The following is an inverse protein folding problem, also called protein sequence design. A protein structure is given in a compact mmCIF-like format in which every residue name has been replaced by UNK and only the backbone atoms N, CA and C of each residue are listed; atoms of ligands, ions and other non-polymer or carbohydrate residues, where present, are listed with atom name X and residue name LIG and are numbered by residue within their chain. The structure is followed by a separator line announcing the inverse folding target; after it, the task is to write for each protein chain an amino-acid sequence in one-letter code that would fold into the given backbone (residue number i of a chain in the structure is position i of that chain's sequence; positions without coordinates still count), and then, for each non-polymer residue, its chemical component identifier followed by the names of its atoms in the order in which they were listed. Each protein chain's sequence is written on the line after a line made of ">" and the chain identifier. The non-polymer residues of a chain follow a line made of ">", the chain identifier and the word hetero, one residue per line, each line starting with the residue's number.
data_IF_440428435981
#
_entry.id   IF_440428435981
#
_cell.length_a   1.000
_cell.length_b   1.000
_cell.length_c   1.000
_cell.angle_alpha   90.00
_cell.angle_beta   90.00
_cell.angle_gamma   90.00
#
_symmetry.space_group_name_H-M   'P 1'
#
loop_
_entity.id
_entity.type
_entity.pdbx_description
1 polymer ?
#
# COMPACT_ATOMS: atom_id res chain seq x y z
N UNK A 1 14.61 24.08 19.39
CA UNK A 1 14.25 22.83 19.14
C UNK A 1 15.80 21.88 18.30
N UNK A 2 16.14 20.75 18.95
CA UNK A 2 17.10 20.33 18.06
C UNK A 2 16.82 19.97 16.46
N UNK A 3 17.67 20.11 15.73
CA UNK A 3 17.28 20.31 14.29
C UNK A 3 17.85 18.49 14.41
N UNK A 4 16.27 17.85 13.90
CA UNK A 4 16.88 15.93 13.77
C UNK A 4 17.52 15.67 12.49
N UNK A 5 18.78 14.96 12.85
CA UNK A 5 19.83 14.51 11.57
C UNK A 5 18.69 13.87 10.55
N UNK A 6 19.43 14.14 9.28
CA UNK A 6 18.75 14.00 8.16
C UNK A 6 18.40 12.84 7.86
N UNK A 7 18.88 11.70 8.56
CA UNK A 7 18.41 9.98 8.43
C UNK A 7 17.13 9.81 9.19
N UNK A 8 17.11 10.82 10.16
CA UNK A 8 15.40 11.03 11.13
C UNK A 8 14.27 11.42 10.60
N UNK A 9 14.67 12.20 9.52
CA UNK A 9 13.82 12.92 9.01
C UNK A 9 12.39 12.08 7.61
N UNK A 10 11.03 11.86 7.66
CA UNK A 10 10.77 11.02 6.59
C UNK A 10 10.26 11.45 5.44
N UNK A 11 10.99 10.80 4.58
CA UNK A 11 11.08 11.71 3.68
C UNK A 11 10.01 11.04 2.21
N UNK A 12 9.52 12.01 1.68
CA UNK A 12 8.25 11.96 0.69
C UNK A 12 8.77 10.21 -0.36
N UNK A 13 7.96 9.90 -0.89
CA UNK A 13 7.82 8.65 -1.83
C UNK A 13 8.75 9.37 -2.96
N UNK A 14 9.13 8.84 -3.89
CA UNK A 14 9.58 9.27 -5.52
C UNK A 14 8.47 9.63 -5.98
N UNK A 15 6.92 9.71 -5.83
CA UNK A 15 6.32 10.30 -6.68
C UNK A 15 5.79 10.99 -6.22
N UNK A 16 5.60 11.23 -4.73
CA UNK A 16 5.13 12.55 -3.77
C UNK A 16 6.14 13.51 -4.33
N UNK A 17 7.27 13.52 -4.59
CA UNK A 17 8.31 13.86 -4.54
C UNK A 17 8.84 14.74 -6.20
N UNK A 18 7.83 14.38 -6.92
CA UNK A 18 7.26 14.64 -8.82
C UNK A 18 6.30 15.05 -9.24
N UNK A 19 5.44 15.15 -7.99
CA UNK A 19 4.37 15.64 -7.67
C UNK A 19 4.16 17.08 -7.04
N UNK A 20 4.09 17.90 -7.76
CA UNK A 20 4.36 18.98 -7.80
C UNK A 20 2.76 19.79 -7.59
N UNK A 21 2.14 19.83 -6.00
CA UNK A 21 0.73 20.89 -6.10
C UNK A 21 0.66 22.15 -5.56
N UNK A 22 1.33 23.00 -5.99
CA UNK A 22 1.70 24.34 -6.04
C UNK A 22 2.80 24.82 -7.04
N UNK A 23 2.13 24.56 -8.40
CA UNK A 23 3.12 25.19 -9.45
C UNK A 23 3.38 26.56 -9.88
N UNK A 24 2.53 27.23 -9.28
CA UNK A 24 2.69 28.79 -9.13
C UNK A 24 3.78 28.97 -8.27
N UNK A 25 4.32 28.41 -7.48
CA UNK A 25 6.05 28.99 -6.29
C UNK A 25 6.88 28.16 -7.06
N UNK A 26 7.81 29.10 -7.26
CA UNK A 26 9.15 28.68 -7.66
C UNK A 26 9.81 28.25 -6.58
N UNK A 27 9.71 28.41 -5.32
CA UNK A 27 10.66 27.74 -4.06
C UNK A 27 9.25 27.05 -3.13
N UNK A 28 10.10 25.82 -3.13
CA UNK A 28 9.38 25.00 -1.85
C UNK A 28 9.68 25.35 -0.69
N UNK A 29 8.79 25.28 0.39
CA UNK A 29 9.11 25.63 2.15
C UNK A 29 10.08 24.42 2.35
N UNK A 30 10.98 24.85 3.14
CA UNK A 30 11.68 23.36 3.77
C UNK A 30 10.76 22.00 4.43
N UNK A 31 9.53 22.71 4.75
CA UNK A 31 8.44 21.98 5.75
C UNK A 31 8.03 20.87 4.91
N UNK A 32 7.80 21.54 3.63
CA UNK A 32 7.02 20.43 2.67
C UNK A 32 8.36 19.09 2.05
N UNK A 33 9.57 19.23 2.51
CA UNK A 33 10.43 18.75 2.25
C UNK A 33 9.97 17.16 3.22
N UNK A 34 9.66 16.65 4.14
CA UNK A 34 9.59 16.30 5.56
C UNK A 34 8.19 16.08 5.41
N UNK A 35 7.74 14.61 5.40
CA UNK A 35 6.50 14.18 5.32
C UNK A 35 6.04 14.14 6.82
N UNK A 36 5.14 14.77 7.03
CA UNK A 36 4.23 14.65 8.52
C UNK A 36 3.48 13.30 8.46
N UNK A 37 3.27 12.65 10.01
CA UNK A 37 2.86 11.25 10.11
C UNK A 37 1.34 11.48 9.43
N UNK A 38 0.34 12.22 9.03
CA UNK A 38 -0.72 12.12 7.92
C UNK A 38 -0.32 12.20 7.00
N UNK A 39 0.45 12.97 6.82
CA UNK A 39 0.87 12.58 4.92
C UNK A 39 1.30 11.49 4.60
N UNK A 40 2.24 10.83 5.53
CA UNK A 40 2.48 9.66 5.40
C UNK A 40 1.79 8.62 5.29
N UNK A 41 0.58 8.33 6.47
CA UNK A 41 -0.79 7.84 5.88
C UNK A 41 -1.07 8.02 4.79
N UNK A 42 -1.70 9.23 4.26
CA UNK A 42 -2.43 9.15 2.88
C UNK A 42 -1.64 8.45 2.21
N UNK A 43 -0.56 9.07 2.05
CA UNK A 43 0.73 8.22 0.41
C UNK A 43 0.78 6.62 0.76
N UNK A 44 0.33 6.31 1.89
CA UNK A 44 0.23 4.66 2.28
C UNK A 44 -1.22 4.32 1.31
N UNK A 45 -1.79 4.69 2.06
CA UNK A 45 -3.55 4.55 1.61
C UNK A 45 -2.97 4.83 0.31
N UNK A 46 -2.90 5.70 -0.20
CA UNK A 46 -3.03 6.11 -1.99
C UNK A 46 -2.50 4.94 -2.54
N UNK A 47 -1.41 4.50 -2.11
CA UNK A 47 -0.51 3.09 -2.42
C UNK A 47 -1.23 2.02 -2.55
N UNK A 48 -1.67 1.95 -1.37
CA UNK A 48 -2.09 0.47 -1.03
C UNK A 48 -3.69 0.66 -2.07
N UNK A 49 -4.31 1.37 -2.37
CA UNK A 49 -5.00 1.71 -3.13
C UNK A 49 -5.14 1.27 -4.36
N UNK A 50 -4.00 2.00 -5.23
CA UNK A 50 -3.69 1.12 -6.16
C UNK A 50 -2.97 -0.15 -6.43
N UNK A 51 -2.67 -0.59 -5.64
CA UNK A 51 -2.20 -2.07 -5.02
C UNK A 51 -3.43 -3.16 -5.57
N UNK A 52 -4.17 -2.72 -5.02
CA UNK A 52 -5.08 -3.36 -4.54
C UNK A 52 -6.38 -3.46 -5.91
N UNK A 53 -6.17 -2.08 -6.66
CA UNK A 53 -6.86 -2.17 -7.67
C UNK A 53 -6.31 -2.52 -9.21
N UNK A 54 -4.47 -2.83 -8.95
CA UNK A 54 -4.11 -2.93 -10.41
C UNK A 54 -4.07 -4.91 -10.53
N UNK A 55 -4.27 -5.43 -11.64
CA UNK A 55 -4.29 -6.56 -11.75
C UNK A 55 -2.56 -6.94 -11.92
N UNK A 56 -2.44 -8.16 -11.46
CA UNK A 56 -0.66 -8.35 -11.32
C UNK A 56 -0.64 -9.45 -13.06
N UNK A 57 0.97 -9.41 -13.56
CA UNK A 57 1.17 -10.12 -14.79
C UNK A 57 1.29 -11.23 -14.25
N UNK A 58 1.04 -11.89 -13.08
CA UNK A 58 1.13 -13.53 -13.07
C UNK A 58 -0.68 -13.76 -13.58
N UNK A 59 -1.80 -13.06 -13.71
CA UNK A 59 -2.59 -13.25 -14.07
C UNK A 59 -2.77 -13.71 -15.59
N UNK A 60 -1.84 -13.57 -16.32
CA UNK A 60 -2.33 -13.45 -18.08
C UNK A 60 -0.81 -13.82 -18.39
N UNK A 61 0.44 -14.07 -17.36
CA UNK A 61 1.61 -14.55 -18.00
C UNK A 61 1.83 -16.01 -16.86
N UNK A 62 2.41 -16.69 -17.55
CA UNK A 62 3.22 -17.78 -16.36
C UNK A 62 4.62 -17.06 -16.23
N UNK A 63 5.04 -17.00 -14.88
CA UNK A 63 6.22 -16.66 -14.35
C UNK A 63 6.99 -17.60 -13.49
N UNK A 64 6.58 -19.08 -13.67
CA UNK A 64 6.77 -20.02 -13.65
C UNK A 64 8.34 -19.84 -13.94
N UNK A 65 9.79 -20.70 -13.64
CA UNK A 65 11.20 -19.99 -13.78
C UNK A 65 11.22 -18.61 -13.47
N UNK A 66 10.79 -18.01 -13.50
CA UNK A 66 11.01 -16.33 -13.34
C UNK A 66 11.04 -15.82 -12.36
N UNK A 67 11.44 -16.07 -10.75
CA UNK A 67 11.06 -15.80 -9.45
C UNK A 67 11.33 -14.54 -9.37
N UNK A 68 12.39 -13.63 -9.65
CA UNK A 68 12.95 -12.20 -9.76
C UNK A 68 11.70 -11.07 -10.14
N UNK A 69 11.27 -11.82 -11.26
CA UNK A 69 9.88 -11.55 -11.98
C UNK A 69 8.87 -11.09 -11.31
N UNK A 70 8.70 -12.50 -10.68
CA UNK A 70 7.55 -12.38 -9.99
C UNK A 70 7.29 -11.76 -8.78
N UNK A 71 8.65 -11.40 -7.91
CA UNK A 71 8.43 -10.93 -7.16
C UNK A 71 9.04 -8.86 -7.15
N UNK A 72 9.11 -8.83 -8.26
CA UNK A 72 9.06 -7.22 -9.27
C UNK A 72 8.34 -6.11 -9.02
N UNK A 73 8.56 -5.18 -9.84
CA UNK A 73 7.48 -4.32 -9.71
C UNK A 73 6.69 -5.02 -11.02
N UNK A 74 7.32 -5.14 -12.20
CA UNK A 74 6.25 -5.87 -13.30
C UNK A 74 5.19 -6.46 -12.82
N UNK A 75 5.40 -7.43 -11.61
CA UNK A 75 4.02 -8.41 -11.22
C UNK A 75 3.17 -7.96 -10.31
N UNK A 76 3.23 -5.93 -10.25
CA UNK A 76 2.86 -5.13 -9.29
C UNK A 76 1.21 -5.41 -9.04
N UNK A 77 0.53 -5.58 -8.13
CA UNK A 77 -1.12 -6.16 -8.34
C UNK A 77 -1.49 -7.34 -7.73
N UNK A 78 -2.89 -7.18 -7.74
CA UNK A 78 -3.44 -8.67 -7.12
C UNK A 78 -3.87 -9.88 -8.20
N UNK A 79 -4.33 -10.92 -7.85
CA UNK A 79 -4.80 -11.46 -8.91
C UNK A 79 -5.94 -11.48 -9.10
N UNK A 80 -5.89 -11.21 -10.54
CA UNK A 80 -7.53 -11.35 -11.03
C UNK A 80 -8.47 -11.98 -10.47
N UNK A 81 -9.15 -11.36 -9.55
CA UNK A 81 -10.19 -12.18 -8.52
C UNK A 81 -11.74 -11.89 -9.49
N UNK A 82 -11.86 -11.24 -10.98
CA UNK A 82 -13.35 -11.28 -11.25
C UNK A 82 -13.49 -12.87 -11.79
N UNK A 83 -15.00 -13.16 -11.39
CA UNK A 83 -15.58 -14.05 -12.24
C UNK A 83 -15.05 -15.22 -11.21
N UNK A 84 -14.07 -15.29 -10.12
CA UNK A 84 -14.36 -16.38 -8.36
C UNK A 84 -15.56 -15.78 -7.63
N UNK A 85 -16.69 -16.32 -7.87
CA UNK A 85 -17.30 -16.10 -7.21
C UNK A 85 -17.29 -15.67 -5.52
N UNK A 86 -17.98 -14.92 -4.90
CA UNK A 86 -17.64 -14.76 -3.18
C UNK A 86 -17.75 -15.92 -2.68
N UNK A 87 -18.52 -16.67 -2.96
CA UNK A 87 -18.54 -18.21 -2.56
C UNK A 87 -17.54 -19.04 -2.63
N UNK A 88 -16.88 -19.12 -3.74
CA UNK A 88 -15.77 -20.64 -4.13
C UNK A 88 -14.41 -19.71 -3.70
N UNK A 89 -14.04 -18.40 -3.45
CA UNK A 89 -13.05 -18.48 -2.95
C UNK A 89 -13.29 -18.09 -1.10
N UNK A 90 -12.54 -18.94 -0.47
CA UNK A 90 -12.78 -18.41 1.11
C UNK A 90 -11.73 -16.81 1.61
N UNK A 91 -12.68 -16.26 2.50
CA UNK A 91 -12.44 -15.12 2.70
C UNK A 91 -10.54 -15.24 3.18
N UNK A 92 -10.35 -16.44 4.32
CA UNK A 92 -9.41 -16.23 4.61
C UNK A 92 -7.61 -16.63 3.29
N UNK A 93 -8.25 -16.50 2.13
CA UNK A 93 -7.37 -17.18 0.89
C UNK A 93 -6.92 -15.93 0.34
N UNK A 94 -8.20 -14.52 0.13
CA UNK A 94 -8.45 -13.47 -0.39
C UNK A 94 -6.95 -12.64 0.57
N UNK A 95 -7.52 -12.77 2.08
CA UNK A 95 -6.82 -12.67 3.08
C UNK A 95 -5.40 -12.49 3.24
N UNK A 96 -4.77 -13.54 3.08
CA UNK A 96 -3.49 -14.41 2.72
C UNK A 96 -2.78 -13.39 1.05
N UNK A 97 -3.45 -13.15 0.07
CA UNK A 97 -3.15 -12.48 -1.02
C UNK A 97 -3.00 -10.92 -0.93
N UNK A 98 -4.11 -10.69 -0.16
CA UNK A 98 -3.86 -9.44 0.30
C UNK A 98 -2.40 -9.35 1.52
N UNK A 99 -2.54 -9.37 2.16
CA UNK A 99 -1.17 -9.91 3.36
C UNK A 99 0.11 -10.05 2.42
N UNK A 100 0.12 -10.93 1.25
CA UNK A 100 1.19 -11.06 0.31
C UNK A 100 1.73 -10.39 -0.58
N UNK A 101 0.73 -9.31 -0.70
CA UNK A 101 1.02 -7.77 -1.68
C UNK A 101 1.61 -7.17 -1.32
N UNK A 102 0.90 -6.87 0.35
CA UNK A 102 1.10 -5.94 1.47
C UNK A 102 2.90 -6.17 1.37
N UNK A 103 3.37 -7.18 1.73
CA UNK A 103 4.54 -7.49 2.32
C UNK A 103 5.75 -7.35 1.19
N UNK A 104 5.23 -7.12 0.05
CA UNK A 104 5.88 -7.14 -2.00
C UNK A 104 6.18 -5.89 -1.53
N UNK A 105 5.29 -5.21 -1.95
CA UNK A 105 5.33 -4.02 -2.67
C UNK A 105 4.87 -2.51 -2.01
N UNK A 106 4.56 -2.98 -0.19
CA UNK A 106 4.80 -1.88 0.52
C UNK A 106 5.78 -1.97 1.60
N UNK A 107 7.28 -1.76 1.40
CA UNK A 107 7.88 -1.76 2.41
C UNK A 107 7.65 -1.00 3.82
N UNK A 108 6.92 0.13 3.37
CA UNK A 108 7.07 1.27 4.81
C UNK A 108 6.18 0.70 5.71
N UNK A 109 5.35 -0.80 5.51
CA UNK A 109 4.90 -1.34 6.78
C UNK A 109 6.07 -2.63 7.09
N UNK A 110 5.69 -2.28 8.38
CA UNK A 110 6.14 -2.97 9.14
C UNK A 110 5.56 -4.74 9.11
N UNK A 111 6.04 -5.65 8.35
CA UNK A 111 5.64 -6.91 7.86
C UNK A 111 4.86 -7.47 8.98
N UNK A 112 5.44 -8.32 10.36
CA UNK A 112 4.85 -8.67 11.38
C UNK A 112 3.70 -8.40 11.91
N UNK A 113 3.48 -6.34 11.53
CA UNK A 113 2.53 -6.16 12.73
C UNK A 113 1.27 -6.19 11.26
N UNK A 114 0.71 -6.29 10.48
CA UNK A 114 0.40 -6.59 9.39
C UNK A 114 -0.94 -7.29 9.48
N UNK A 115 -2.00 -7.05 9.60
CA UNK A 115 -3.37 -7.74 9.28
C UNK A 115 -4.25 -6.94 9.12
N UNK A 116 -4.86 -8.10 8.17
CA UNK A 116 -5.88 -7.99 6.99
C UNK A 116 -7.19 -8.93 7.44
N UNK A 117 -8.17 -7.77 7.56
CA UNK A 117 -9.81 -8.40 7.80
C UNK A 117 -10.51 -8.41 6.32
N UNK A 118 -11.18 -9.16 5.91
CA UNK A 118 -12.09 -8.61 4.73
C UNK A 118 -13.69 -8.92 6.30
N UNK A 119 -14.21 -7.20 5.72
CA UNK A 119 -15.33 -6.93 6.33
C UNK A 119 -16.58 -7.51 5.35
N UNK A 120 -17.73 -8.41 6.17
CA UNK A 120 -18.89 -8.65 5.49
C UNK A 120 -19.63 -7.87 4.95
N UNK A 121 -19.92 -6.32 5.27
CA UNK A 121 -20.87 -5.45 5.18
C UNK A 121 -21.05 -5.35 3.68
N UNK A 122 -21.84 -5.86 2.89
CA UNK A 122 -22.73 -5.82 1.81
C UNK A 122 -23.89 -4.63 1.69
N UNK A 123 -24.40 -4.56 3.15
CA UNK A 123 -25.24 -3.43 2.90
C UNK A 123 -24.74 -2.07 2.64
N UNK A 124 -23.56 -1.71 2.83
CA UNK A 124 -23.08 -0.13 2.61
C UNK A 124 -22.33 -0.18 1.37
N UNK A 125 -22.02 -0.79 0.64
CA UNK A 125 -21.06 -0.81 -0.73
C UNK A 125 -21.24 -1.35 -2.30
N UNK A 126 -22.05 -2.25 -1.66
CA UNK A 126 -23.11 -2.87 -3.22
C UNK A 126 -22.76 -4.18 -2.88
N UNK A 127 -23.47 -4.98 -3.78
CA UNK A 127 -23.02 -6.78 -4.12
C UNK A 127 -21.68 -6.87 -4.40
N UNK A 128 -21.21 -6.00 -5.30
CA UNK A 128 -19.70 -6.59 -5.83
C UNK A 128 -18.31 -6.24 -4.96
N UNK A 129 -18.80 -4.98 -3.82
CA UNK A 129 -17.53 -4.13 -3.46
C UNK A 129 -17.09 -5.50 -2.30
N UNK A 130 -15.97 -5.26 -2.06
CA UNK A 130 -14.80 -6.47 -1.13
C UNK A 130 -14.69 -4.91 0.03
N UNK A 131 -14.86 -5.19 1.19
CA UNK A 131 -14.48 -4.15 2.07
C UNK A 131 -13.29 -4.85 3.08
N UNK A 132 -11.92 -4.48 2.74
CA UNK A 132 -10.95 -4.79 3.77
C UNK A 132 -10.76 -4.14 4.92
N UNK A 133 -10.07 -4.53 6.29
CA UNK A 133 -9.67 -3.97 7.12
C UNK A 133 -7.99 -3.93 6.90
N UNK A 134 -7.29 -2.86 7.14
CA UNK A 134 -6.09 -3.30 7.13
C UNK A 134 -5.58 -2.70 8.37
N UNK A 135 -4.97 -3.26 8.87
CA UNK A 135 -4.36 -2.47 10.81
C UNK A 135 -2.73 -2.89 10.06
N UNK A 136 -2.08 -1.46 10.82
CA UNK A 136 -0.44 -2.12 10.46
C UNK A 136 0.37 -1.49 11.27
N UNK A 137 1.46 -1.56 11.19
CA UNK A 137 2.70 -0.02 11.89
C UNK A 137 3.05 0.48 10.76
N UNK A 138 3.21 1.46 10.71
CA UNK A 138 4.46 2.30 9.87
C UNK A 138 5.52 2.30 10.32
N UNK A 139 6.36 2.08 9.41
CA UNK A 139 8.20 2.35 9.80
C UNK A 139 8.27 3.68 9.63
N UNK A 140 8.44 4.66 10.93
CA UNK A 140 8.43 5.71 11.16
C UNK A 140 9.62 6.38 11.84
N UNK A 141 10.41 6.94 12.10
CA UNK A 141 11.42 7.67 12.77
C UNK A 141 10.97 8.74 13.69
N UNK A 142 11.06 8.70 14.84
CA UNK A 142 11.88 7.97 15.65
C UNK A 142 10.93 6.80 16.08
N UNK A 143 9.58 7.02 16.27
CA UNK A 143 8.21 6.09 16.92
C UNK A 143 7.66 5.50 15.54
N UNK A 144 7.30 3.86 15.76
CA UNK A 144 6.20 3.49 14.45
C UNK A 144 5.10 4.09 14.89
N UNK A 145 4.59 4.52 13.74
CA UNK A 145 2.93 4.78 13.80
C UNK A 145 2.05 3.73 13.13
N UNK A 146 1.23 3.25 13.84
CA UNK A 146 -0.24 3.25 14.20
C UNK A 146 -1.06 3.64 13.01
N UNK A 147 -1.53 2.50 11.38
CA UNK A 147 -1.81 2.94 10.63
C UNK A 147 -3.56 1.66 10.62
N UNK A 148 -4.48 2.46 10.89
CA UNK A 148 -6.26 2.16 10.51
C UNK A 148 -6.84 2.20 9.85
#
# INVERSE_FOLDING_TARGET
>A
MADLAPKERLQPSLLDRLTDNEPDRQVEGRDLRVLSPQRLRESVRRDLTWLFNAVNLTSVQDLSGHSEVERSTLNFGLPDLSGKSATGVHASTIEKLLRRAIWEFEPRLVKETVRVKLLQDQKSYGPSAVCVLIEAELWAQPLPLRLF
#
